data_IF_621006037864
#
_entry.id   IF_621006037864
#
_cell.length_a   1.000
_cell.length_b   1.000
_cell.length_c   1.000
_cell.angle_alpha   90.00
_cell.angle_beta   90.00
_cell.angle_gamma   90.00
#
_symmetry.space_group_name_H-M   'P 1'
#
loop_
_entity.id
_entity.type
_entity.pdbx_description
1 polymer ?
#
# COMPACT_ATOMS: atom_id res chain seq x y z
N UNK A 1 -11.42 -26.35 17.51
CA UNK A 1 -10.32 -25.75 17.98
C UNK A 1 -10.74 -24.51 17.18
N UNK A 2 -10.65 -22.97 17.21
CA UNK A 2 -10.76 -22.23 16.27
C UNK A 2 -9.54 -21.70 15.59
N UNK A 3 -9.61 -21.75 14.12
CA UNK A 3 -8.25 -21.47 13.46
C UNK A 3 -7.91 -19.89 13.09
N UNK A 4 -7.08 -19.57 13.71
CA UNK A 4 -6.71 -17.91 13.73
C UNK A 4 -5.75 -17.71 13.13
N UNK A 5 -5.33 -16.51 12.25
CA UNK A 5 -4.54 -16.10 11.30
C UNK A 5 -4.34 -14.64 11.62
N UNK A 6 -2.91 -14.55 11.39
CA UNK A 6 -2.57 -12.94 11.59
C UNK A 6 -1.75 -12.68 10.66
N UNK A 7 -2.40 -11.16 9.89
CA UNK A 7 -2.07 -10.16 9.02
C UNK A 7 -1.49 -9.66 9.11
N UNK A 8 -0.26 -9.28 8.65
CA UNK A 8 0.72 -8.03 8.90
C UNK A 8 0.64 -6.93 7.77
N UNK A 9 0.98 -5.85 7.89
CA UNK A 9 0.89 -5.26 6.65
C UNK A 9 1.66 -3.55 6.63
N UNK A 10 2.54 -3.48 6.25
CA UNK A 10 3.49 -2.54 6.49
C UNK A 10 3.22 -1.58 4.59
N UNK A 11 2.67 -0.45 4.76
CA UNK A 11 2.43 0.21 3.35
C UNK A 11 3.84 0.87 2.93
N UNK A 12 3.75 1.39 1.48
CA UNK A 12 5.51 1.76 0.98
C UNK A 12 5.30 3.54 1.44
N UNK A 13 4.28 4.07 2.09
CA UNK A 13 4.51 5.28 3.16
C UNK A 13 5.64 4.80 4.41
N UNK A 14 5.79 3.67 4.85
CA UNK A 14 6.52 3.30 5.84
C UNK A 14 6.29 4.09 6.88
N UNK A 15 5.20 4.60 7.56
CA UNK A 15 4.33 5.15 8.55
C UNK A 15 4.18 4.00 9.60
N UNK A 16 4.00 3.02 9.71
CA UNK A 16 3.32 2.19 10.58
C UNK A 16 3.70 0.49 9.75
N UNK A 17 3.00 -0.07 10.90
CA UNK A 17 2.71 -1.19 10.67
C UNK A 17 1.47 -1.89 11.48
N UNK A 18 0.95 -2.38 10.71
CA UNK A 18 -0.60 -2.80 11.02
C UNK A 18 -1.13 -3.66 11.24
N UNK A 19 -1.25 -4.48 12.03
CA UNK A 19 -1.67 -5.93 12.10
C UNK A 19 -2.90 -6.46 12.27
N UNK A 20 -3.84 -7.53 11.89
CA UNK A 20 -4.90 -8.36 12.61
C UNK A 20 -5.10 -9.78 12.82
N UNK A 21 -5.79 -10.05 13.56
CA UNK A 21 -6.42 -11.42 13.91
C UNK A 21 -7.45 -11.64 13.43
N UNK A 22 -7.85 -12.15 12.76
CA UNK A 22 -8.88 -12.99 12.03
C UNK A 22 -8.96 -14.35 12.18
N UNK A 23 -10.30 -14.62 11.86
CA UNK A 23 -10.83 -16.57 11.43
C UNK A 23 -11.53 -15.98 10.69
N UNK A 24 -11.59 -17.58 9.45
CA UNK A 24 -12.66 -17.45 8.64
C UNK A 24 -14.25 -18.47 8.56
N UNK A 25 -13.69 -18.93 9.83
CA UNK A 25 -14.70 -19.87 10.24
C UNK A 25 -15.91 -19.35 10.34
N UNK A 26 -17.36 -19.62 8.99
CA UNK A 26 -18.28 -18.96 8.94
C UNK A 26 -18.14 -17.34 8.70
N UNK A 27 -17.15 -17.30 7.21
CA UNK A 27 -16.95 -15.98 6.97
C UNK A 27 -15.95 -15.04 7.62
N UNK A 28 -15.27 -14.18 6.93
CA UNK A 28 -14.74 -13.69 7.88
C UNK A 28 -14.84 -12.40 9.37
N UNK A 29 -13.93 -13.04 10.49
CA UNK A 29 -14.19 -12.60 11.61
C UNK A 29 -13.02 -11.47 12.04
N UNK A 30 -13.34 -10.14 12.18
CA UNK A 30 -11.55 -10.13 12.51
C UNK A 30 -12.19 -9.84 14.18
N UNK A 31 -11.18 -10.36 14.90
CA UNK A 31 -11.08 -10.32 16.74
C UNK A 31 -10.20 -9.28 17.00
N UNK A 32 -8.98 -8.57 16.61
CA UNK A 32 -8.50 -7.86 17.61
C UNK A 32 -7.62 -7.19 16.04
N UNK A 33 -7.25 -5.66 16.16
CA UNK A 33 -6.57 -5.39 15.33
C UNK A 33 -6.05 -4.40 15.87
N UNK A 34 -4.85 -3.93 15.53
CA UNK A 34 -3.70 -2.95 16.29
C UNK A 34 -2.60 -2.53 15.41
N UNK A 35 -1.84 -1.07 15.91
CA UNK A 35 -1.04 -0.17 14.67
C UNK A 35 0.32 -0.38 15.77
N UNK A 36 1.53 -0.63 15.02
CA UNK A 36 2.45 0.28 15.89
C UNK A 36 3.25 1.05 15.04
N UNK A 37 3.88 2.06 15.42
CA UNK A 37 4.28 3.21 15.09
C UNK A 37 6.29 2.42 14.42
N UNK A 38 6.86 2.69 13.65
CA UNK A 38 8.34 2.34 13.33
C UNK A 38 8.64 3.60 14.31
N UNK A 39 10.28 3.34 14.46
CA UNK A 39 11.41 4.28 15.14
C UNK A 39 11.26 5.66 14.13
N UNK A 40 11.91 6.51 14.66
CA UNK A 40 12.51 7.65 14.27
C UNK A 40 13.59 7.77 13.27
N UNK A 41 13.16 8.03 12.12
CA UNK A 41 14.25 7.82 11.02
C UNK A 41 13.63 6.70 9.83
N UNK A 42 12.94 5.27 10.11
CA UNK A 42 12.63 4.47 9.83
C UNK A 42 11.95 4.67 8.26
N UNK A 43 11.34 5.96 8.08
CA UNK A 43 10.75 6.20 6.97
C UNK A 43 11.68 6.69 6.15
N UNK A 44 12.31 6.95 6.29
CA UNK A 44 13.15 7.73 4.91
C UNK A 44 14.71 7.56 5.13
N UNK A 45 14.66 6.27 5.85
CA UNK A 45 16.05 5.54 6.20
C UNK A 45 16.13 4.72 4.67
N UNK A 46 17.50 4.62 4.39
CA UNK A 46 17.85 3.83 2.80
C UNK A 46 18.79 2.42 3.90
N UNK A 47 19.07 2.66 4.51
CA UNK A 47 20.03 1.60 5.25
C UNK A 47 18.98 0.21 5.85
N UNK A 48 19.40 -1.19 4.55
CA UNK A 48 18.29 -2.36 4.65
C UNK A 48 18.54 -2.86 5.97
N UNK A 49 19.47 -2.96 6.26
CA UNK A 49 20.02 -3.69 7.67
C UNK A 49 18.95 -2.80 8.49
N UNK A 50 18.91 -1.90 8.91
CA UNK A 50 18.14 -0.93 9.69
C UNK A 50 17.03 -1.18 9.68
N UNK A 51 16.14 -1.17 8.08
CA UNK A 51 14.78 -1.33 7.86
C UNK A 51 14.35 -3.03 7.93
N UNK A 52 15.41 -3.81 7.66
CA UNK A 52 14.90 -5.51 8.17
C UNK A 52 14.86 -5.55 9.86
N UNK A 53 16.17 -5.15 10.28
CA UNK A 53 15.82 -5.48 11.27
C UNK A 53 14.68 -4.40 12.31
N UNK A 54 14.34 -3.71 11.87
CA UNK A 54 13.22 -3.01 12.35
C UNK A 54 12.20 -3.28 12.45
N UNK A 55 11.67 -3.47 11.01
CA UNK A 55 10.08 -4.38 10.36
C UNK A 55 10.43 -5.97 11.02
N UNK A 56 11.48 -6.66 11.47
CA UNK A 56 11.23 -7.92 11.88
C UNK A 56 11.23 -7.81 13.47
N UNK A 57 11.72 -7.02 14.03
CA UNK A 57 11.38 -6.43 15.73
C UNK A 57 9.91 -6.35 15.99
N UNK A 58 9.27 -5.16 15.10
CA UNK A 58 8.15 -4.33 15.51
C UNK A 58 6.88 -5.65 14.67
N UNK A 59 7.51 -6.48 14.08
CA UNK A 59 6.14 -7.81 13.77
C UNK A 59 5.99 -8.47 15.04
N UNK A 60 7.41 -9.12 15.34
CA UNK A 60 7.47 -10.28 16.72
C UNK A 60 6.65 -9.24 17.94
N UNK A 61 7.20 -7.71 18.28
CA UNK A 61 6.10 -7.26 19.12
C UNK A 61 4.79 -7.20 18.89
N UNK A 62 4.13 -6.78 17.57
CA UNK A 62 2.73 -7.24 17.23
C UNK A 62 1.90 -7.74 17.00
N UNK A 63 2.61 -8.99 16.73
CA UNK A 63 2.20 -10.27 16.79
C UNK A 63 1.89 -11.03 18.70
N UNK A 64 2.90 -10.49 19.17
CA UNK A 64 2.72 -10.56 20.45
C UNK A 64 1.52 -10.45 21.05
N UNK A 65 1.54 -8.53 20.88
CA UNK A 65 0.45 -8.14 21.00
C UNK A 65 -1.14 -8.70 20.90
N UNK A 66 -0.90 -9.35 19.60
CA UNK A 66 -2.17 -9.35 19.30
C UNK A 66 -3.08 -11.03 19.58
N UNK A 67 -1.73 -11.82 20.10
CA UNK A 67 -2.16 -13.67 19.93
C UNK A 67 -1.70 -13.34 21.80
N UNK A 68 -2.24 -12.56 22.32
CA UNK A 68 -2.03 -12.49 23.69
C UNK A 68 -2.68 -13.90 24.74
N UNK A 69 -3.90 -13.93 24.44
CA UNK A 69 -4.66 -14.77 25.04
C UNK A 69 -4.79 -15.96 23.92
N UNK A 70 -5.06 -15.86 22.50
CA UNK A 70 -4.87 -16.83 21.98
C UNK A 70 -3.85 -17.27 20.92
N UNK A 71 -2.76 -17.34 21.56
CA UNK A 71 -1.95 -18.23 20.51
C UNK A 71 -1.74 -19.21 19.86
N UNK A 72 -2.06 -20.00 21.05
CA UNK A 72 -2.87 -21.80 20.98
C UNK A 72 -3.41 -21.89 19.64
N UNK A 73 -4.22 -21.11 19.57
CA UNK A 73 -5.15 -21.25 18.20
C UNK A 73 -4.59 -20.61 17.10
N UNK A 74 -3.50 -19.97 16.81
CA UNK A 74 -2.99 -18.81 15.31
C UNK A 74 -2.34 -20.14 14.80
N UNK A 75 -2.92 -20.48 13.74
CA UNK A 75 -2.38 -21.67 12.71
C UNK A 75 -0.83 -20.83 11.62
N UNK A 76 -1.43 -19.66 11.17
CA UNK A 76 -0.16 -18.78 10.48
C UNK A 76 0.05 -17.62 10.93
N UNK A 77 1.19 -17.06 10.59
CA UNK A 77 1.16 -15.35 10.65
C UNK A 77 1.47 -15.28 8.68
N UNK A 78 0.93 -14.25 8.28
CA UNK A 78 1.02 -13.93 6.86
C UNK A 78 1.86 -12.36 6.80
N UNK A 79 3.25 -12.69 6.41
CA UNK A 79 4.15 -11.39 6.81
C UNK A 79 4.94 -11.39 5.48
N UNK A 80 3.97 -10.12 4.00
CA UNK A 80 4.85 -9.88 3.43
C UNK A 80 6.20 -8.99 3.49
N UNK A 81 6.55 -8.26 4.71
CA UNK A 81 8.07 -7.67 4.70
C UNK A 81 7.92 -6.07 4.49
N UNK A 82 8.47 -5.06 4.23
CA UNK A 82 9.03 -4.31 3.59
C UNK A 82 9.60 -3.92 2.20
N UNK A 83 8.54 -3.55 1.25
CA UNK A 83 8.84 -3.15 0.47
C UNK A 83 10.31 -2.03 0.09
N UNK A 84 11.11 -2.53 -0.66
CA UNK A 84 12.70 -1.98 -0.74
C UNK A 84 12.56 -1.24 -2.47
N UNK A 85 12.12 -2.42 -3.30
CA UNK A 85 12.21 -2.46 -4.46
C UNK A 85 11.09 -3.76 -5.30
N UNK A 86 10.51 -2.86 -6.42
CA UNK A 86 9.85 -3.78 -7.14
C UNK A 86 9.93 -3.87 -8.87
N UNK A 87 9.67 -4.39 -9.40
CA UNK A 87 9.53 -4.45 -10.97
C UNK A 87 9.02 -5.85 -11.50
N UNK A 88 8.43 -5.78 -12.52
CA UNK A 88 7.91 -7.01 -13.54
C UNK A 88 8.38 -8.09 -13.21
N UNK A 89 10.09 -8.02 -13.02
CA UNK A 89 10.57 -10.06 -12.48
C UNK A 89 11.17 -9.64 -11.34
N UNK A 90 10.99 -9.11 -10.32
CA UNK A 90 11.40 -8.77 -9.02
C UNK A 90 11.38 -8.17 -7.85
N UNK A 91 10.83 -8.78 -6.54
CA UNK A 91 10.59 -7.71 -5.69
C UNK A 91 11.21 -8.08 -4.63
N UNK A 92 11.97 -6.80 -4.32
CA UNK A 92 12.95 -7.04 -3.04
C UNK A 92 11.79 -6.46 -1.63
N UNK A 93 11.84 -7.81 -0.74
CA UNK A 93 11.13 -7.46 0.47
C UNK A 93 12.26 -7.35 2.09
N UNK A 94 12.38 -5.85 3.00
CA UNK A 94 12.98 -6.32 4.26
C UNK A 94 12.15 -7.43 5.01
N UNK A 95 12.80 -7.51 5.93
CA UNK A 95 12.74 -8.38 7.16
C UNK A 95 12.66 -9.83 6.90
N UNK A 96 12.83 -10.61 8.76
CA UNK A 96 13.24 -11.75 8.21
C UNK A 96 11.92 -13.18 8.78
N UNK A 97 11.00 -12.99 7.77
CA UNK A 97 10.58 -14.32 8.51
C UNK A 97 10.71 -15.46 9.35
N UNK A 98 11.71 -16.08 8.97
CA UNK A 98 12.60 -17.16 9.82
C UNK A 98 12.76 -16.83 11.28
N UNK A 99 13.33 -15.60 11.47
CA UNK A 99 13.18 -14.44 12.86
C UNK A 99 12.14 -14.59 13.30
N UNK A 100 10.98 -14.40 12.96
CA UNK A 100 9.65 -14.24 13.31
C UNK A 100 8.83 -15.46 13.70
N UNK A 101 8.56 -16.26 13.07
CA UNK A 101 8.31 -17.75 12.89
C UNK A 101 9.38 -18.44 14.34
N UNK A 102 10.62 -18.09 14.39
CA UNK A 102 11.48 -18.67 15.49
C UNK A 102 11.50 -17.83 17.12
N UNK A 103 10.84 -16.83 17.01
CA UNK A 103 10.42 -16.04 17.97
C UNK A 103 9.14 -16.08 18.74
N UNK A 104 8.00 -16.02 17.93
CA UNK A 104 6.77 -15.87 17.90
C UNK A 104 6.79 -17.84 18.33
N UNK A 105 6.88 -19.03 17.94
CA UNK A 105 6.46 -19.95 17.74
C UNK A 105 5.59 -20.41 16.55
N UNK A 106 4.95 -19.45 15.61
CA UNK A 106 4.16 -19.57 14.55
C UNK A 106 4.07 -19.72 13.08
N UNK A 107 3.92 -20.80 12.88
CA UNK A 107 4.78 -20.07 10.97
C UNK A 107 4.24 -19.36 10.26
N UNK A 108 5.38 -18.71 9.74
CA UNK A 108 5.52 -17.08 8.89
C UNK A 108 4.61 -18.14 7.43
N UNK A 109 4.29 -17.02 6.36
CA UNK A 109 4.39 -17.43 5.15
C UNK A 109 4.38 -15.48 4.69
N UNK A 110 5.26 -15.91 3.70
CA UNK A 110 5.82 -14.89 3.25
C UNK A 110 6.36 -14.88 1.34
N UNK A 111 6.72 -13.60 1.06
CA UNK A 111 7.20 -13.44 -0.21
C UNK A 111 6.13 -13.69 -1.21
N UNK A 112 4.97 -12.78 -0.52
CA UNK A 112 4.05 -13.15 -1.58
C UNK A 112 4.18 -12.63 -3.24
N UNK A 113 4.95 -11.59 -3.19
CA UNK A 113 5.43 -10.59 -4.63
C UNK A 113 5.98 -11.76 -5.70
N UNK A 114 6.99 -12.33 -4.69
CA UNK A 114 7.90 -12.95 -5.78
C UNK A 114 7.56 -14.44 -6.34
N UNK A 115 6.62 -15.17 -5.16
CA UNK A 115 5.73 -16.01 -5.60
C UNK A 115 4.37 -15.70 -6.97
N UNK A 116 4.01 -14.42 -7.20
CA UNK A 116 2.72 -14.41 -7.94
C UNK A 116 3.94 -13.98 -9.52
N UNK A 117 4.74 -13.21 -9.04
CA UNK A 117 5.90 -13.04 -10.57
C UNK A 117 6.20 -14.64 -10.92
N UNK A 118 6.72 -15.32 -10.20
CA UNK A 118 7.36 -16.32 -10.67
C UNK A 118 6.05 -17.60 -11.59
N UNK A 119 4.77 -17.15 -10.85
CA UNK A 119 3.52 -17.63 -11.51
C UNK A 119 2.55 -16.73 -12.90
N UNK A 120 3.53 -15.70 -13.30
CA UNK A 120 3.21 -14.85 -14.43
C UNK A 120 2.44 -13.41 -13.97
N UNK A 121 2.22 -13.53 -12.82
CA UNK A 121 1.71 -11.53 -12.13
C UNK A 121 2.89 -10.82 -12.43
N UNK A 122 2.31 -9.86 -11.76
CA UNK A 122 3.04 -8.58 -11.29
C UNK A 122 3.38 -8.20 -10.20
N UNK A 123 3.40 -9.26 -9.47
CA UNK A 123 3.62 -8.75 -7.75
C UNK A 123 2.92 -7.93 -6.85
N UNK A 124 1.95 -7.15 -7.78
CA UNK A 124 1.07 -6.07 -7.34
C UNK A 124 0.14 -5.88 -8.05
N UNK A 125 -1.12 -5.47 -8.17
CA UNK A 125 -1.77 -5.83 -6.42
C UNK A 125 -1.82 -7.25 -5.83
N UNK A 126 -1.53 -7.38 -4.60
CA UNK A 126 -1.81 -8.78 -4.27
C UNK A 126 -3.49 -8.78 -3.43
N UNK A 127 -4.14 -7.76 -3.56
CA UNK A 127 -5.22 -7.96 -2.90
C UNK A 127 -6.52 -8.11 -3.36
N UNK A 128 -6.71 -8.05 -4.82
CA UNK A 128 -7.78 -8.43 -5.91
C UNK A 128 -8.15 -9.47 -5.52
N UNK A 129 -7.76 -10.87 -4.44
CA UNK A 129 -8.14 -12.51 -4.77
C UNK A 129 -8.84 -12.11 -3.30
N UNK A 130 -8.66 -10.98 -2.35
CA UNK A 130 -8.97 -10.90 -1.03
C UNK A 130 -10.48 -9.88 -1.41
N UNK A 131 -10.31 -8.96 -2.53
CA UNK A 131 -11.29 -8.39 -2.70
C UNK A 131 -12.46 -8.84 -3.44
N UNK A 132 -12.23 -10.36 -4.17
CA UNK A 132 -13.58 -11.40 -4.80
C UNK A 132 -13.99 -11.62 -3.31
N UNK A 133 -13.31 -12.48 -2.48
CA UNK A 133 -13.53 -13.14 -1.26
C UNK A 133 -14.70 -12.33 -0.76
N UNK A 134 -14.29 -11.22 -0.35
CA UNK A 134 -15.33 -10.33 0.21
C UNK A 134 -16.63 -9.57 -0.32
N UNK A 135 -16.26 -9.40 -1.84
CA UNK A 135 -17.16 -8.25 -2.19
C UNK A 135 -17.50 -8.28 -3.34
N UNK A 136 -17.39 -9.78 -4.20
CA UNK A 136 -18.04 -10.32 -4.98
C UNK A 136 -19.77 -10.67 -5.33
N UNK A 137 -20.27 -10.87 -6.03
CA UNK A 137 -21.78 -11.16 -5.88
C UNK A 137 -21.96 -11.32 -7.24
N UNK A 138 -22.98 -12.54 -7.52
CA UNK A 138 -23.68 -12.58 -8.46
C UNK A 138 -24.63 -11.60 -9.59
N UNK A 139 -24.28 -11.50 -10.75
CA UNK A 139 -24.90 -10.57 -11.49
C UNK A 139 -25.01 -9.07 -11.19
N UNK A 140 -23.51 -9.10 -10.50
CA UNK A 140 -22.99 -7.61 -9.86
C UNK A 140 -22.11 -7.04 -10.70
N UNK A 141 -21.46 -5.43 -11.17
CA UNK A 141 -20.48 -5.50 -11.12
C UNK A 141 -20.06 -4.22 -10.05
N UNK A 142 -18.72 -4.34 -9.41
CA UNK A 142 -18.09 -3.42 -8.64
C UNK A 142 -16.65 -3.45 -9.01
N UNK A 143 -15.69 -1.88 -8.93
CA UNK A 143 -14.90 -1.78 -8.85
C UNK A 143 -14.27 -1.15 -7.49
N UNK A 144 -13.34 -1.59 -6.97
CA UNK A 144 -12.91 -1.60 -5.53
C UNK A 144 -11.05 -0.61 -5.83
N UNK A 145 -11.59 0.39 -5.43
CA UNK A 145 -10.79 1.29 -5.16
C UNK A 145 -9.76 1.19 -3.63
N UNK A 146 -8.41 1.13 -4.17
CA UNK A 146 -7.55 1.33 -3.05
C UNK A 146 -6.46 2.37 -2.96
N UNK A 147 -7.08 4.17 -2.37
CA UNK A 147 -6.30 4.67 -2.33
C UNK A 147 -5.11 4.99 -1.23
N UNK A 148 -4.03 4.40 -1.90
CA UNK A 148 -3.12 4.53 -0.37
C UNK A 148 -2.33 5.52 -1.11
N UNK A 149 -0.31 5.54 -0.98
CA UNK A 149 0.50 6.35 -1.51
C UNK A 149 0.32 5.95 -3.21
N UNK A 150 0.02 4.66 -3.38
CA UNK A 150 -0.02 4.71 -5.24
C UNK A 150 -1.35 4.23 -5.07
N UNK A 151 -2.52 4.34 -6.46
CA UNK A 151 -4.33 3.92 -5.90
C UNK A 151 -3.99 3.05 -6.99
N UNK A 152 -4.49 1.81 -6.55
CA UNK A 152 -4.99 0.56 -6.99
C UNK A 152 -6.41 0.16 -7.26
N UNK A 153 -6.84 -0.54 -8.43
CA UNK A 153 -8.45 -1.07 -8.81
C UNK A 153 -8.50 -2.53 -9.32
N UNK A 154 -9.43 -2.77 -8.78
CA UNK A 154 -10.16 -4.15 -8.78
C UNK A 154 -11.45 -4.48 -9.11
N UNK A 155 -11.43 -4.70 -10.67
CA UNK A 155 -12.76 -4.86 -11.43
C UNK A 155 -13.45 -6.14 -11.22
N UNK A 156 -14.28 -6.64 -10.21
CA UNK A 156 -14.77 -7.55 -10.16
C UNK A 156 -16.50 -7.56 -11.10
N UNK A 157 -16.81 -8.60 -11.78
CA UNK A 157 -17.61 -9.17 -12.31
C UNK A 157 -18.45 -10.56 -12.26
N UNK A 158 -19.33 -10.81 -11.74
CA UNK A 158 -19.95 -11.78 -11.48
C UNK A 158 -19.03 -13.23 -10.59
N UNK A 159 -18.42 -12.81 -9.83
CA UNK A 159 -18.09 -13.08 -8.62
C UNK A 159 -17.10 -13.40 -9.12
N UNK A 160 -16.17 -12.70 -10.22
CA UNK A 160 -14.56 -13.08 -10.87
C UNK A 160 -13.82 -11.61 -11.04
N UNK A 161 -12.80 -12.11 -10.80
CA UNK A 161 -11.43 -10.56 -11.06
C UNK A 161 -11.72 -10.72 -12.43
N UNK A 162 -12.05 -9.37 -13.11
CA UNK A 162 -11.66 -9.46 -14.75
C UNK A 162 -10.65 -8.50 -14.62
N UNK A 163 -10.24 -7.39 -13.83
CA UNK A 163 -8.86 -6.59 -14.05
C UNK A 163 -8.73 -6.44 -12.60
N UNK A 164 -7.36 -6.47 -12.55
CA UNK A 164 -6.68 -5.34 -11.24
C UNK A 164 -5.22 -5.07 -11.52
N UNK A 165 -5.67 -4.04 -11.38
CA UNK A 165 -3.57 -2.88 -11.31
C UNK A 165 -3.75 -1.89 -11.01
N UNK A 166 -2.43 -1.08 -10.47
CA UNK A 166 -1.93 0.30 -10.27
C UNK A 166 -2.78 0.69 -11.22
N UNK A 167 -3.64 2.48 -10.79
CA UNK A 167 -4.34 2.84 -11.35
C UNK A 167 -3.56 4.69 -11.87
N UNK A 168 -2.93 5.08 -10.81
CA UNK A 168 -1.96 6.22 -10.96
C UNK A 168 -1.35 6.24 -9.36
N UNK A 169 -0.91 7.94 -9.40
CA UNK A 169 -0.27 8.29 -7.87
C UNK A 169 -1.96 8.61 -7.14
N UNK A 170 -2.01 8.03 -5.59
CA UNK A 170 -2.83 8.24 -4.74
C UNK A 170 -2.43 9.72 -3.82
N UNK A 171 -2.07 9.43 -2.84
CA UNK A 171 -1.20 10.49 -1.70
C UNK A 171 -0.15 10.91 -1.89
N UNK A 172 0.76 9.68 -2.82
CA UNK A 172 2.19 10.27 -2.42
C UNK A 172 2.85 11.36 -3.38
N UNK A 173 1.33 11.97 -4.23
CA UNK A 173 2.55 12.83 -4.77
C UNK A 173 1.53 14.65 -3.74
N UNK A 174 0.32 14.59 -3.06
CA UNK A 174 0.29 15.23 -2.16
C UNK A 174 1.18 15.41 -0.90
N UNK A 175 1.68 14.32 -0.07
CA UNK A 175 2.65 14.42 0.65
C UNK A 175 4.13 14.32 0.26
N UNK A 176 4.60 14.23 -1.37
CA UNK A 176 5.23 14.51 -1.55
C UNK A 176 4.99 16.72 -1.45
N UNK A 177 4.15 16.99 -2.21
CA UNK A 177 3.75 18.67 -1.78
C UNK A 177 4.35 19.04 -0.42
N UNK A 178 3.27 18.52 0.44
CA UNK A 178 3.37 18.73 1.56
C UNK A 178 4.66 18.96 2.72
N UNK A 179 5.55 17.51 2.22
CA UNK A 179 7.05 17.86 2.37
C UNK A 179 7.84 18.76 1.50
N UNK A 180 7.95 19.11 0.53
CA UNK A 180 8.87 20.18 -0.10
C UNK A 180 8.22 21.59 0.19
N UNK A 181 7.35 22.05 0.77
CA UNK A 181 7.09 23.32 0.84
C UNK A 181 7.36 23.34 2.69
N UNK A 182 7.84 22.01 3.24
CA UNK A 182 7.53 22.11 5.12
C UNK A 182 6.34 22.34 5.54
N UNK A 183 5.33 22.13 4.95
CA UNK A 183 3.95 21.76 5.67
C UNK A 183 3.28 20.95 6.58
N UNK A 184 4.66 20.04 6.65
CA UNK A 184 3.68 18.91 7.29
C UNK A 184 4.55 17.44 6.46
N UNK A 185 3.51 16.20 6.74
CA UNK A 185 3.52 14.75 6.57
C UNK A 185 2.88 14.73 5.28
N UNK A 186 1.77 15.25 5.33
CA UNK A 186 0.59 15.16 4.85
C UNK A 186 -0.53 16.03 4.76
N UNK A 187 -1.52 16.55 3.95
CA UNK A 187 -2.74 17.51 3.96
C UNK A 187 -3.65 16.88 4.90
N UNK A 188 -4.03 17.12 6.49
CA UNK A 188 -4.41 16.97 7.17
C UNK A 188 -6.38 17.40 7.02
N UNK A 189 -7.31 16.33 6.81
CA UNK A 189 -8.45 16.34 6.06
C UNK A 189 -8.40 17.36 5.08
N UNK A 190 -7.65 17.68 4.02
CA UNK A 190 -7.16 18.14 2.94
C UNK A 190 -7.75 19.42 2.87
N UNK A 191 -7.11 20.34 4.17
CA UNK A 191 -7.14 21.81 4.85
C UNK A 191 -6.41 22.67 3.56
N UNK A 192 -5.40 22.04 3.53
CA UNK A 192 -4.63 22.69 2.41
C UNK A 192 -5.05 22.68 0.93
N UNK A 193 -5.81 21.44 0.47
CA UNK A 193 -6.27 21.11 -0.82
C UNK A 193 -7.55 22.48 -1.25
N UNK A 194 -8.26 22.28 0.36
CA UNK A 194 -9.67 23.33 0.10
C UNK A 194 -9.33 24.33 -0.17
N UNK A 195 -8.49 25.34 -0.57
CA UNK A 195 -8.16 26.38 -0.44
C UNK A 195 -7.88 26.98 -1.82
N UNK A 196 -7.38 25.76 -2.58
CA UNK A 196 -6.52 25.83 -3.98
C UNK A 196 -7.78 26.08 -5.10
N UNK A 197 -6.87 26.08 -6.23
CA UNK A 197 -7.79 26.05 -7.88
C UNK A 197 -6.89 24.96 -8.73
N UNK A 198 -7.94 24.13 -9.08
CA UNK A 198 -7.38 23.71 -10.06
C UNK A 198 -7.07 24.11 -11.34
N UNK A 199 -5.36 24.07 -11.41
CA UNK A 199 -5.30 24.41 -13.10
C UNK A 199 -5.55 22.73 -13.96
N UNK A 200 -6.12 23.63 -15.12
CA UNK A 200 -7.24 22.18 -15.74
C UNK A 200 -6.07 21.79 -16.56
N UNK A 201 -5.07 23.17 -17.39
CA UNK A 201 -3.50 22.60 -17.66
C UNK A 201 -2.75 21.72 -17.45
N UNK A 202 -2.61 22.21 -16.01
CA UNK A 202 -1.29 21.69 -15.75
C UNK A 202 -2.11 20.05 -15.46
N UNK A 203 -3.17 19.86 -14.89
CA UNK A 203 -3.56 18.97 -14.69
C UNK A 203 -3.82 17.71 -15.85
N UNK A 204 -4.21 18.10 -17.54
CA UNK A 204 -4.22 16.94 -18.08
C UNK A 204 -2.88 17.05 -18.79
N UNK A 205 -1.55 17.71 -18.67
CA UNK A 205 -0.28 17.61 -19.03
C UNK A 205 0.23 16.36 -18.01
N UNK A 206 -0.01 16.49 -16.93
CA UNK A 206 0.37 15.14 -15.60
C UNK A 206 -0.21 14.14 -16.07
N UNK A 207 -1.82 14.32 -16.27
CA UNK A 207 -2.52 13.04 -16.92
C UNK A 207 -2.25 12.41 -17.78
N UNK A 208 -1.95 12.94 -18.99
CA UNK A 208 -1.31 12.37 -20.13
C UNK A 208 -0.07 11.80 -20.23
N UNK A 209 0.76 12.03 -19.05
CA UNK A 209 1.77 11.22 -18.71
C UNK A 209 1.70 9.88 -18.14
N UNK A 210 0.49 10.17 -17.57
CA UNK A 210 0.40 8.43 -16.33
C UNK A 210 -0.42 8.02 -17.20
N UNK A 211 -1.14 8.33 -18.33
CA UNK A 211 -2.24 7.41 -19.35
C UNK A 211 -1.21 6.83 -20.14
N UNK A 212 -0.08 7.66 -20.54
CA UNK A 212 0.76 6.80 -21.47
C UNK A 212 1.38 5.32 -20.95
N UNK A 213 1.60 5.01 -19.81
CA UNK A 213 1.79 4.03 -18.90
C UNK A 213 1.25 2.92 -19.59
N UNK A 214 1.39 1.51 -19.85
CA UNK A 214 1.17 0.47 -20.03
C UNK A 214 0.13 -0.47 -19.00
N UNK A 215 -1.10 -0.78 -19.44
CA UNK A 215 -2.39 -1.68 -18.28
C UNK A 215 -2.19 -2.90 -18.57
N UNK A 216 -2.06 -4.18 -17.66
CA UNK A 216 -1.85 -3.61 -16.36
C UNK A 216 -0.75 -3.19 -15.97
N UNK A 217 -0.56 -2.97 -14.81
CA UNK A 217 0.48 -2.27 -13.97
C UNK A 217 0.70 -2.92 -12.94
N UNK A 218 1.86 -2.54 -12.47
CA UNK A 218 2.93 -2.54 -10.68
C UNK A 218 3.72 -1.21 -11.08
N UNK A 219 3.03 -0.34 -10.26
CA UNK A 219 3.66 0.90 -9.65
C UNK A 219 4.84 1.32 -9.04
N UNK A 220 6.50 1.43 -9.12
CA UNK A 220 7.20 2.16 -8.09
C UNK A 220 6.56 3.47 -8.10
N UNK A 221 7.32 3.92 -6.45
CA UNK A 221 6.51 5.29 -6.32
C UNK A 221 7.79 6.32 -6.99
N UNK A 222 9.07 5.74 -7.50
CA UNK A 222 10.22 6.54 -8.62
C UNK A 222 9.39 6.86 -9.49
N UNK A 223 8.42 6.29 -9.49
CA UNK A 223 7.63 6.59 -11.25
C UNK A 223 7.30 8.45 -10.98
N UNK A 224 6.06 8.41 -9.94
CA UNK A 224 5.59 9.95 -9.54
C UNK A 224 6.74 10.69 -8.89
N UNK A 225 7.60 10.65 -8.59
CA UNK A 225 8.42 11.05 -8.28
C UNK A 225 9.55 11.83 -9.32
N UNK A 226 9.64 10.87 -10.22
CA UNK A 226 10.27 11.22 -11.14
C UNK A 226 9.14 12.55 -12.30
N UNK A 227 7.98 11.87 -12.21
CA UNK A 227 6.66 12.94 -12.73
C UNK A 227 6.62 14.12 -12.37
N UNK A 228 7.13 14.29 -10.93
CA UNK A 228 7.10 15.55 -10.31
C UNK A 228 8.96 16.35 -10.79
N UNK A 229 9.65 15.89 -11.31
CA UNK A 229 10.71 16.38 -11.39
C UNK A 229 11.13 16.94 -12.67
N UNK A 230 10.43 16.15 -13.50
CA UNK A 230 10.20 16.11 -15.12
C UNK A 230 9.18 17.60 -15.02
N UNK A 231 7.86 17.87 -14.16
CA UNK A 231 7.73 18.93 -14.37
C UNK A 231 7.38 20.39 -13.11
N UNK A 232 8.41 20.37 -12.74
CA UNK A 232 9.33 21.12 -11.38
C UNK A 232 9.26 22.67 -12.17
N UNK A 233 9.13 22.53 -13.43
CA UNK A 233 9.27 24.29 -13.69
C UNK A 233 7.72 24.87 -13.31
N UNK A 234 6.74 24.00 -14.08
CA UNK A 234 5.57 24.05 -14.14
C UNK A 234 4.89 24.41 -12.95
N UNK A 235 5.16 23.47 -11.68
CA UNK A 235 4.83 23.06 -10.60
C UNK A 235 5.29 24.20 -9.55
N UNK A 236 6.53 24.58 -9.68
CA UNK A 236 6.79 25.99 -8.85
C UNK A 236 6.44 27.34 -8.98
N UNK A 237 5.61 27.23 -10.32
CA UNK A 237 4.86 28.36 -10.54
C UNK A 237 3.59 28.35 -9.40
N UNK A 238 3.35 27.42 -9.12
CA UNK A 238 2.00 26.75 -8.41
C UNK A 238 2.27 27.32 -6.57
N UNK A 239 1.53 27.33 -6.18
CA UNK A 239 0.94 27.74 -5.15
C UNK A 239 0.65 25.86 -4.15
N UNK A 240 1.27 25.90 -3.08
CA UNK A 240 1.41 24.75 -2.23
C UNK A 240 -0.51 24.24 -2.07
N UNK A 241 -1.49 24.99 -2.45
CA UNK A 241 -2.76 25.16 -2.42
C UNK A 241 -3.44 23.87 -3.83
N UNK A 242 -3.21 24.94 -4.64
CA UNK A 242 -3.11 25.29 -6.06
C UNK A 242 -2.90 23.06 -6.53
N UNK A 243 -1.12 22.85 -5.76
CA UNK A 243 -0.46 21.49 -6.28
C UNK A 243 -1.40 20.81 -5.29
N UNK A 244 -1.95 20.88 -4.29
CA UNK A 244 -2.61 19.64 -3.54
C UNK A 244 -3.88 19.13 -3.87
N UNK A 245 -4.68 20.43 -4.56
CA UNK A 245 -5.52 19.91 -5.04
C UNK A 245 -5.48 19.30 -6.26
N UNK A 246 -4.68 19.60 -7.14
CA UNK A 246 -4.55 19.32 -8.34
C UNK A 246 -4.05 17.79 -8.37
N UNK A 247 -2.95 17.24 -7.43
CA UNK A 247 -2.77 15.78 -6.63
C UNK A 247 -4.01 15.26 -6.21
N UNK A 248 -4.94 15.47 -5.72
CA UNK A 248 -5.94 15.00 -5.20
C UNK A 248 -6.76 14.66 -6.70
N UNK A 249 -7.13 15.55 -7.87
CA UNK A 249 -7.81 15.48 -9.08
C UNK A 249 -7.15 14.71 -9.43
N UNK A 250 -5.75 14.13 -9.47
CA UNK A 250 -5.33 12.73 -10.74
C UNK A 250 -6.09 11.62 -10.70
N UNK A 251 -6.07 10.78 -9.77
CA UNK A 251 -6.57 9.70 -9.32
C UNK A 251 -7.85 9.48 -9.31
N UNK A 252 -9.08 10.48 -9.06
CA UNK A 252 -10.55 10.91 -9.52
C UNK A 252 -11.04 11.17 -11.19
N UNK A 253 -10.18 11.41 -11.78
CA UNK A 253 -10.65 11.42 -13.35
C UNK A 253 -10.07 10.12 -14.41
N UNK A 254 -9.02 9.29 -13.45
CA UNK A 254 -8.56 7.76 -13.94
C UNK A 254 -9.89 7.05 -14.02
N UNK A 255 -10.90 7.08 -12.95
CA UNK A 255 -11.62 6.08 -12.52
C UNK A 255 -12.54 6.04 -13.53
#
# INVERSE_FOLDING_TARGET
>A
MKNLYVGLMSGTSRDSLDGCLVSFENGLNVLSCKTLNFSEGYQTSEDQAFISKEITDKSIELVNKLVETERQNVVAIAFPGQTISHNDDFSLQAGSPEIIAKQTKIPVYSDFRNFDIANGGKGAPLIPAFHQYLLSEKETEKLVLNIGGICNGTYLKDENIIHSSDIGPGNCLLDATMRNFNLGKFDLDGSLASKGNVDSFLLEELLSQIDSLPYPRADDLSVYMNLLEKNKKSLNQKTPEDLSLIHISEPTRQI
#
